data_IF_172168582120
#
_entry.id   IF_172168582120
#
_cell.length_a   1.000
_cell.length_b   1.000
_cell.length_c   1.000
_cell.angle_alpha   90.00
_cell.angle_beta   90.00
_cell.angle_gamma   90.00
#
_symmetry.space_group_name_H-M   'P 1'
#
loop_
_entity.id
_entity.type
_entity.pdbx_description
1 polymer ?
#
# COMPACT_ATOMS: atom_id res chain seq x y z
N UNK A 1 19.74 18.43 5.20
CA UNK A 1 20.39 17.66 3.93
C UNK A 1 19.71 17.62 2.79
N UNK A 2 18.51 16.79 2.17
CA UNK A 2 17.86 16.81 1.14
C UNK A 2 17.69 18.16 0.50
N UNK A 3 16.88 18.64 1.41
CA UNK A 3 16.06 20.31 1.15
C UNK A 3 17.20 21.51 0.70
N UNK A 4 18.22 21.35 1.47
CA UNK A 4 19.48 22.36 1.55
C UNK A 4 20.10 21.83 0.15
N UNK A 5 20.24 20.85 -0.11
CA UNK A 5 21.17 20.01 -1.59
C UNK A 5 20.34 20.98 -2.60
N UNK A 6 19.18 20.51 -2.72
CA UNK A 6 18.26 21.11 -3.81
C UNK A 6 18.49 22.43 -4.27
N UNK A 7 17.95 23.22 -2.73
CA UNK A 7 18.23 24.88 -2.43
C UNK A 7 19.67 25.66 -2.80
N UNK A 8 20.87 24.58 -3.05
CA UNK A 8 21.96 24.98 -3.54
C UNK A 8 22.01 24.57 -4.49
N UNK A 9 21.30 23.42 -5.15
CA UNK A 9 21.29 23.55 -6.65
C UNK A 9 20.52 24.54 -6.96
N UNK A 10 19.42 25.82 -6.74
CA UNK A 10 19.21 26.43 -7.60
C UNK A 10 17.40 25.80 -7.95
N UNK A 11 17.15 24.26 -7.42
CA UNK A 11 15.84 24.08 -7.47
C UNK A 11 14.95 24.58 -6.13
N UNK A 12 14.16 25.01 -7.17
CA UNK A 12 12.60 25.92 -6.42
C UNK A 12 11.36 24.99 -6.35
N UNK A 13 10.74 25.07 -5.76
CA UNK A 13 8.58 24.11 -5.84
C UNK A 13 8.47 25.31 -4.97
N UNK A 14 6.88 25.06 -6.15
CA UNK A 14 5.74 25.88 -5.63
C UNK A 14 4.82 25.21 -4.20
N UNK A 15 5.43 24.04 -4.59
CA UNK A 15 4.71 23.53 -3.16
C UNK A 15 5.54 22.62 -2.65
N UNK A 16 5.52 22.49 -1.15
CA UNK A 16 6.20 21.41 -0.20
C UNK A 16 6.73 21.94 0.91
N UNK A 17 7.59 21.10 1.22
CA UNK A 17 7.99 21.23 2.69
C UNK A 17 9.30 22.67 2.95
N UNK A 18 8.62 23.49 3.94
CA UNK A 18 9.06 24.77 4.28
C UNK A 18 8.59 25.86 3.16
N UNK A 19 7.84 25.83 2.31
CA UNK A 19 7.27 27.09 1.20
C UNK A 19 5.40 26.61 1.42
N UNK A 20 5.10 25.21 1.49
CA UNK A 20 3.64 25.19 2.36
C UNK A 20 2.93 24.92 1.05
N UNK A 21 1.37 24.87 0.78
CA UNK A 21 0.70 24.93 0.30
C UNK A 21 -0.29 24.47 0.69
N UNK A 22 -1.60 24.02 -0.60
CA UNK A 22 -3.01 24.22 0.29
C UNK A 22 -3.14 22.70 1.10
N UNK A 23 -2.34 21.56 0.86
CA UNK A 23 -2.35 20.29 2.13
C UNK A 23 -1.75 20.54 3.12
N UNK A 24 -2.30 19.59 4.18
CA UNK A 24 -1.54 20.14 5.58
C UNK A 24 -0.58 19.89 5.61
N UNK A 25 0.34 18.64 5.25
CA UNK A 25 1.64 18.40 5.08
C UNK A 25 1.60 17.81 3.83
N UNK A 26 3.44 18.16 3.34
CA UNK A 26 4.00 17.93 2.98
C UNK A 26 5.05 16.46 3.63
N UNK A 27 4.58 15.82 4.81
CA UNK A 27 5.53 15.31 5.29
C UNK A 27 4.77 13.76 5.26
N UNK A 28 5.18 12.76 4.47
CA UNK A 28 3.94 11.40 5.24
C UNK A 28 3.73 11.08 6.45
N UNK A 29 4.88 11.68 7.61
CA UNK A 29 4.74 11.10 8.99
C UNK A 29 3.40 11.69 9.49
N UNK A 30 3.20 12.99 8.73
CA UNK A 30 2.27 13.79 9.56
C UNK A 30 0.94 13.79 9.02
N UNK A 31 0.61 12.48 7.91
CA UNK A 31 -0.47 12.65 7.18
C UNK A 31 -1.31 10.83 7.36
N UNK A 32 -0.69 10.31 8.91
CA UNK A 32 -1.63 9.36 9.66
C UNK A 32 -3.01 9.41 9.28
N UNK A 33 -3.28 10.50 9.76
CA UNK A 33 -5.19 10.88 10.08
C UNK A 33 -5.92 10.29 8.80
N UNK A 34 -5.27 11.62 7.42
CA UNK A 34 -5.88 10.79 6.10
C UNK A 34 -5.54 9.71 5.52
N UNK A 35 -4.89 9.27 5.92
CA UNK A 35 -4.55 7.68 5.93
C UNK A 35 -5.15 6.91 6.57
N UNK A 36 -5.62 6.66 7.32
CA UNK A 36 -6.42 5.75 8.59
C UNK A 36 -8.19 6.49 8.07
N UNK A 37 -7.96 7.43 7.71
CA UNK A 37 -9.85 7.77 7.58
C UNK A 37 -9.89 7.26 6.02
N UNK A 38 -9.17 6.95 4.79
CA UNK A 38 -9.34 5.99 3.71
C UNK A 38 -9.09 4.70 3.74
N UNK A 39 -8.19 4.18 4.70
CA UNK A 39 -8.64 2.77 5.28
C UNK A 39 -9.85 2.39 5.67
N UNK A 40 -10.59 3.34 6.31
CA UNK A 40 -11.79 3.26 6.91
C UNK A 40 -12.56 3.00 6.31
N UNK A 41 -12.36 4.12 4.61
CA UNK A 41 -13.88 4.18 3.83
C UNK A 41 -13.36 2.84 3.10
N UNK A 42 -12.37 2.36 2.79
CA UNK A 42 -11.95 1.42 2.03
C UNK A 42 -12.40 -0.56 2.70
N UNK A 43 -12.37 -0.15 3.97
CA UNK A 43 -12.85 -0.90 4.81
C UNK A 43 -14.29 -1.25 4.23
N UNK A 44 -15.32 -0.12 4.50
CA UNK A 44 -16.78 0.03 4.38
C UNK A 44 -16.99 -1.40 2.68
N UNK A 45 -16.39 -0.35 2.30
CA UNK A 45 -16.19 -1.14 0.91
C UNK A 45 -15.81 -2.18 0.21
N UNK A 46 -15.29 -2.67 1.61
CA UNK A 46 -15.16 -4.51 1.41
C UNK A 46 -13.76 -4.50 0.28
N UNK A 47 -13.01 -3.57 -0.23
CA UNK A 47 -11.76 -3.86 -0.46
C UNK A 47 -10.62 -3.82 0.20
N UNK A 48 -10.75 -4.03 1.55
CA UNK A 48 -9.43 -4.62 2.33
C UNK A 48 -9.90 -5.49 3.33
N UNK A 49 -8.95 -5.86 4.05
CA UNK A 49 -9.28 -7.18 4.81
C UNK A 49 -8.16 -7.39 6.10
N UNK A 50 -8.38 -7.53 7.48
CA UNK A 50 -7.44 -8.17 8.20
C UNK A 50 -6.89 -9.40 8.02
N UNK A 51 -5.34 -9.35 8.25
CA UNK A 51 -4.75 -9.86 8.07
C UNK A 51 -3.67 -10.28 9.05
N UNK A 52 -3.70 -11.93 9.56
CA UNK A 52 -3.24 -12.22 10.92
C UNK A 52 -2.31 -13.09 10.73
N UNK A 53 -1.55 -13.22 9.85
CA UNK A 53 -0.09 -13.78 9.38
C UNK A 53 0.86 -13.37 9.97
N UNK A 54 1.83 -14.30 10.62
CA UNK A 54 2.72 -14.19 11.21
C UNK A 54 4.26 -14.16 10.03
N UNK A 55 5.37 -13.33 10.73
CA UNK A 55 6.72 -13.39 9.65
C UNK A 55 6.94 -14.51 9.03
N UNK A 56 7.02 -15.47 10.23
CA UNK A 56 7.63 -16.74 10.10
C UNK A 56 6.94 -18.20 8.71
N UNK A 57 5.18 -17.16 9.27
CA UNK A 57 4.11 -17.87 8.40
C UNK A 57 4.52 -17.63 6.85
N UNK A 58 4.94 -15.90 6.82
CA UNK A 58 4.78 -15.88 4.72
C UNK A 58 6.23 -15.98 4.52
N UNK A 59 7.44 -16.06 5.54
CA UNK A 59 8.54 -16.26 5.40
C UNK A 59 8.28 -18.07 4.51
N UNK A 60 7.99 -19.02 5.60
CA UNK A 60 7.82 -20.21 5.16
C UNK A 60 7.01 -20.22 3.49
N UNK A 61 6.11 -19.59 3.00
CA UNK A 61 5.20 -19.85 2.29
C UNK A 61 6.05 -19.02 1.26
N UNK A 62 7.36 -18.21 1.42
CA UNK A 62 8.25 -17.67 0.60
C UNK A 62 9.47 -18.45 0.54
N UNK A 63 9.85 -19.72 0.95
CA UNK A 63 10.78 -20.58 1.41
C UNK A 63 10.58 -21.64 0.85
N UNK A 64 9.40 -21.87 0.09
CA UNK A 64 9.06 -23.75 -0.30
C UNK A 64 9.91 -23.54 -1.69
N UNK A 65 10.51 -24.91 -1.32
CA UNK A 65 11.52 -24.98 -2.06
C UNK A 65 10.98 -25.62 -4.07
N UNK A 66 11.00 -25.07 -4.99
CA UNK A 66 10.84 -25.23 -6.18
C UNK A 66 11.80 -24.62 -7.34
N UNK A 67 12.24 -25.19 -8.11
CA UNK A 67 13.33 -24.79 -9.27
C UNK A 67 12.93 -23.84 -10.15
N UNK A 68 13.32 -23.00 -10.61
CA UNK A 68 12.39 -22.16 -11.51
C UNK A 68 11.56 -21.20 -11.41
N UNK A 69 12.02 -19.75 -10.97
CA UNK A 69 11.62 -18.42 -10.72
C UNK A 69 10.06 -18.38 -10.47
N UNK A 70 9.52 -18.96 -9.60
CA UNK A 70 7.85 -18.58 -8.91
C UNK A 70 7.96 -17.29 -7.47
N UNK A 71 7.71 -16.34 -8.48
CA UNK A 71 7.77 -14.42 -7.17
C UNK A 71 6.70 -15.63 -6.46
N UNK A 72 7.46 -15.46 -5.18
CA UNK A 72 6.27 -16.14 -3.87
C UNK A 72 5.35 -15.07 -3.25
N UNK A 73 4.11 -15.53 -3.67
CA UNK A 73 2.59 -14.46 -3.61
C UNK A 73 2.17 -14.86 -2.24
N UNK A 74 1.17 -13.88 -1.57
CA UNK A 74 -0.14 -14.18 -0.89
C UNK A 74 -0.36 -15.25 -0.82
N UNK A 75 -0.89 -16.13 0.25
CA UNK A 75 -1.91 -17.19 -0.25
C UNK A 75 -3.61 -17.15 0.23
N UNK A 76 -3.89 -15.36 0.29
CA UNK A 76 -5.65 -15.32 0.77
C UNK A 76 -5.86 -15.67 1.95
N UNK A 77 -4.79 -16.46 3.16
CA UNK A 77 -5.35 -17.17 4.31
C UNK A 77 -6.46 -16.35 4.55
N UNK A 78 -6.58 -14.90 5.10
CA UNK A 78 -7.29 -14.52 6.48
C UNK A 78 -7.78 -13.70 4.90
N UNK A 79 -8.26 -13.50 3.95
CA UNK A 79 -9.35 -12.84 3.02
C UNK A 79 -10.71 -13.22 3.06
N UNK A 80 -11.54 -14.60 3.73
CA UNK A 80 -12.20 -15.02 3.93
C UNK A 80 -12.55 -15.85 5.11
N UNK A 81 -12.06 -14.72 6.11
CA UNK A 81 -11.85 -14.66 7.97
C UNK A 81 -13.44 -14.37 7.87
N UNK A 82 -14.53 -14.86 8.60
CA UNK A 82 -15.78 -14.47 9.05
C UNK A 82 -15.59 -13.49 10.78
N UNK A 83 -16.51 -12.73 10.61
CA UNK A 83 -16.73 -11.89 11.95
C UNK A 83 -15.67 -12.44 12.92
N UNK A 84 -16.75 -13.24 13.03
CA UNK A 84 -16.51 -14.37 14.43
C UNK A 84 -14.94 -14.68 14.60
N UNK A 85 -14.40 -15.18 13.70
CA UNK A 85 -12.98 -15.19 13.66
C UNK A 85 -11.70 -14.10 13.71
N UNK A 86 -12.53 -13.72 12.92
CA UNK A 86 -11.62 -11.70 12.80
C UNK A 86 -11.59 -11.21 14.36
N UNK A 87 -12.56 -11.58 15.41
CA UNK A 87 -12.94 -11.17 16.59
C UNK A 87 -12.49 -11.49 17.63
N UNK A 88 -11.66 -12.87 17.43
CA UNK A 88 -11.04 -13.69 18.29
C UNK A 88 -9.95 -13.67 18.23
N UNK A 89 -8.98 -13.24 17.07
CA UNK A 89 -7.73 -13.18 16.26
C UNK A 89 -7.17 -12.08 16.98
N UNK A 90 -8.38 -10.53 16.78
CA UNK A 90 -8.10 -9.25 16.97
C UNK A 90 -7.65 -9.21 19.08
N UNK A 91 -8.11 -9.67 19.57
CA UNK A 91 -7.54 -10.28 21.04
C UNK A 91 -6.54 -10.47 21.32
N UNK A 92 -5.46 -10.99 20.23
CA UNK A 92 -4.36 -11.57 20.25
C UNK A 92 -3.82 -10.96 19.27
N UNK A 93 -3.72 -10.11 18.71
CA UNK A 93 -2.95 -9.14 18.49
C UNK A 93 -3.47 -8.14 17.35
N UNK A 94 -2.97 -6.61 17.04
CA UNK A 94 -2.94 -6.30 16.31
C UNK A 94 -2.67 -6.51 14.31
N UNK A 95 -3.83 -6.61 13.11
CA UNK A 95 -3.70 -7.05 12.14
C UNK A 95 -3.09 -6.15 11.44
N UNK A 96 -2.31 -6.96 10.44
CA UNK A 96 -2.43 -5.93 8.99
C UNK A 96 -3.33 -5.91 8.46
N UNK A 97 -3.38 -4.56 7.45
CA UNK A 97 -4.39 -4.33 6.32
C UNK A 97 -3.93 -4.84 4.92
N UNK A 98 -4.73 -5.77 3.91
CA UNK A 98 -4.46 -5.92 2.69
C UNK A 98 -5.56 -5.63 2.05
N UNK A 99 -5.05 -4.95 0.86
CA UNK A 99 -5.96 -4.87 0.09
C UNK A 99 -6.30 -6.23 -0.74
N UNK A 100 -7.71 -6.61 -1.60
CA UNK A 100 -8.13 -7.20 -2.10
C UNK A 100 -8.11 -6.87 -3.19
N UNK A 101 -7.02 -7.32 -3.27
CA UNK A 101 -7.10 -7.17 -5.65
C UNK A 101 -8.20 -8.14 -6.11
N UNK A 102 -8.95 -7.82 -6.97
CA UNK A 102 -10.30 -8.45 -7.45
C UNK A 102 -10.04 -8.10 -9.09
N UNK A 103 -9.36 -7.80 -9.52
CA UNK A 103 -8.79 -7.20 -11.11
C UNK A 103 -7.78 -8.27 -11.40
N UNK A 104 -7.19 -9.27 -12.30
CA UNK A 104 -6.30 -9.66 -12.80
C UNK A 104 -5.92 -9.47 -13.96
N UNK A 105 -6.50 -8.75 -14.56
CA UNK A 105 -5.75 -7.79 -15.82
C UNK A 105 -5.74 -6.40 -15.82
N UNK A 106 -4.71 -5.54 -15.36
CA UNK A 106 -4.08 -4.20 -15.86
C UNK A 106 -3.69 -3.40 -16.78
N UNK A 107 -4.21 -2.93 -17.46
CA UNK A 107 -3.87 -2.06 -18.39
C UNK A 107 -3.83 -0.63 -18.12
N UNK A 108 -2.37 -0.22 -18.85
CA UNK A 108 -2.08 1.78 -18.61
C UNK A 108 -1.60 1.73 -20.10
N UNK A 109 -1.61 3.18 -20.48
CA UNK A 109 -0.41 3.23 -20.77
C UNK A 109 0.27 4.08 -20.25
N UNK A 110 1.47 4.04 -20.49
CA UNK A 110 3.09 4.63 -20.31
C UNK A 110 3.55 5.17 -21.47
N UNK A 111 4.22 6.56 -20.77
CA UNK A 111 4.45 7.70 -21.83
C UNK A 111 5.52 7.22 -22.98
N UNK A 112 6.51 6.46 -21.69
CA UNK A 112 7.67 6.09 -23.13
C UNK A 112 7.57 4.63 -23.39
N UNK A 113 7.03 3.59 -22.76
CA UNK A 113 7.09 2.16 -22.51
C UNK A 113 5.77 1.59 -23.47
N UNK A 114 4.88 2.80 -23.73
CA UNK A 114 3.05 2.38 -24.93
C UNK A 114 2.38 1.82 -23.77
N UNK A 115 1.34 1.23 -24.54
CA UNK A 115 0.40 -0.22 -24.13
C UNK A 115 1.39 -1.02 -22.89
N UNK A 116 0.99 -0.86 -21.57
CA UNK A 116 1.17 -2.05 -20.61
C UNK A 116 -0.11 -2.69 -20.18
N UNK A 117 0.39 -4.14 -20.43
CA UNK A 117 -0.61 -5.13 -19.51
C UNK A 117 -0.23 -5.91 -18.57
N UNK A 118 -0.41 -6.07 -17.23
CA UNK A 118 0.21 -6.46 -16.41
C UNK A 118 -0.57 -7.14 -16.27
N UNK A 119 -0.55 -8.91 -15.74
CA UNK A 119 -1.51 -10.05 -15.48
C UNK A 119 -1.26 -10.16 -13.95
N UNK A 120 -2.06 -9.84 -13.14
CA UNK A 120 -2.05 -10.36 -11.71
C UNK A 120 -2.58 -11.57 -11.61
N UNK A 121 -1.86 -12.58 -10.44
CA UNK A 121 -2.46 -13.90 -10.15
C UNK A 121 -3.37 -13.01 -8.82
N UNK A 122 -4.57 -12.66 -8.90
CA UNK A 122 -5.51 -11.67 -8.34
C UNK A 122 -5.41 -11.81 -6.51
N UNK A 123 -6.02 -13.29 -6.26
CA UNK A 123 -5.75 -13.21 -4.22
C UNK A 123 -4.32 -13.16 -4.01
N UNK A 124 -3.52 -13.81 -4.51
CA UNK A 124 -2.03 -14.05 -4.37
C UNK A 124 -1.31 -12.74 -4.57
N UNK A 125 -1.36 -11.67 -4.85
CA UNK A 125 -1.34 -10.36 -5.39
C UNK A 125 -2.00 -9.23 -4.13
N UNK A 126 -2.64 -10.17 -2.81
CA UNK A 126 -2.98 -8.71 -1.88
C UNK A 126 -1.84 -8.49 -0.98
N UNK A 127 -1.72 -6.87 -1.36
CA UNK A 127 -0.59 -6.23 -0.34
C UNK A 127 -0.99 -5.85 0.47
N UNK A 128 0.24 -5.36 1.55
CA UNK A 128 0.06 -5.11 2.49
C UNK A 128 -0.34 -3.56 2.57
N UNK A 129 -1.27 -3.06 2.90
CA UNK A 129 -1.41 -1.36 3.19
C UNK A 129 -1.50 -0.66 4.71
N UNK A 130 -1.46 -1.07 5.50
CA UNK A 130 -1.08 -1.11 7.04
C UNK A 130 -0.35 -2.55 7.43
N UNK A 131 0.78 -1.79 8.29
CA UNK A 131 1.12 -3.00 9.38
C UNK A 131 0.60 -3.21 10.39
N UNK A 132 1.26 -4.12 10.95
CA UNK A 132 0.57 -4.28 12.44
C UNK A 132 1.27 -3.56 13.42
N UNK A 133 2.26 -3.21 12.80
CA UNK A 133 2.88 -2.13 13.90
C UNK A 133 2.39 -0.26 13.78
N UNK A 134 1.30 -0.30 12.94
CA UNK A 134 0.77 0.97 12.40
C UNK A 134 1.11 1.65 11.33
N UNK A 135 2.31 1.22 11.09
CA UNK A 135 3.08 1.77 10.15
C UNK A 135 2.28 2.02 8.22
N UNK A 136 2.35 2.81 7.76
CA UNK A 136 1.43 2.66 6.57
C UNK A 136 2.52 1.79 5.15
N UNK A 137 1.93 1.20 4.19
CA UNK A 137 2.69 0.98 3.17
C UNK A 137 3.30 2.17 2.49
N UNK A 138 4.31 2.29 1.55
CA UNK A 138 4.70 3.15 0.42
C UNK A 138 3.51 3.13 -0.18
N UNK A 139 3.14 2.11 -1.10
CA UNK A 139 1.88 1.82 -2.40
C UNK A 139 1.00 2.64 -2.35
N UNK A 140 0.58 2.38 -0.49
CA UNK A 140 -1.12 3.30 -0.11
C UNK A 140 -0.62 5.02 0.18
N UNK A 141 0.68 5.15 0.72
CA UNK A 141 1.25 6.19 0.55
C UNK A 141 1.19 7.62 -0.27
N UNK A 142 2.33 6.59 -1.28
CA UNK A 142 2.49 7.36 -2.21
C UNK A 142 0.65 7.85 -3.26
N UNK A 143 -0.05 6.42 -3.48
CA UNK A 143 -1.04 6.73 -4.19
C UNK A 143 -2.01 7.59 -3.68
N UNK A 144 -2.01 7.63 -2.63
CA UNK A 144 -2.99 8.59 -1.86
C UNK A 144 -2.75 10.03 -1.80
N UNK A 145 -1.43 10.28 -1.87
CA UNK A 145 -0.79 12.00 -1.68
C UNK A 145 -0.55 11.92 -2.98
N UNK A 146 -0.34 11.74 -3.93
CA UNK A 146 -0.31 12.04 -5.63
C UNK A 146 -1.89 11.78 -5.69
N UNK A 147 -3.04 11.31 -5.32
CA UNK A 147 -4.62 12.21 -5.83
C UNK A 147 -4.83 13.26 -4.99
N UNK A 148 -4.30 13.10 -3.33
CA UNK A 148 -4.96 14.34 -2.40
C UNK A 148 -3.57 15.69 -3.41
N UNK A 149 -2.58 15.92 -4.37
CA UNK A 149 -2.04 16.73 -4.52
C UNK A 149 -2.46 17.32 -6.01
N UNK A 150 -3.30 16.55 -6.10
CA UNK A 150 -3.39 16.48 -7.98
C UNK A 150 -2.68 15.87 -8.91
N UNK A 151 -1.38 15.08 -8.72
CA UNK A 151 -0.32 14.78 -8.99
C UNK A 151 -0.94 14.08 -10.55
N UNK A 152 -1.06 15.11 -11.92
CA UNK A 152 -1.25 14.32 -13.17
C UNK A 152 -0.15 13.67 -14.07
N UNK A 153 1.19 13.96 -14.11
CA UNK A 153 2.26 12.96 -14.20
C UNK A 153 3.30 12.51 -13.75
N UNK A 154 3.20 11.12 -13.68
CA UNK A 154 4.45 10.16 -12.50
C UNK A 154 5.55 9.79 -13.66
#
# INVERSE_FOLDING_TARGET
>A
ALLDDLEWLGFEWDEGPRVGGPEVSYWQSERQTYYADILEYLALEKLIYPCFCNRARLQSIASAPHAGEVVHRYDGKCRHLCDFEIQDLRNSKEPSLRLAVNTCDLNFDDRWQGAQHIHLECELDDYVLRRGDGMYAYNLAVVLDDIAMGITEV
#
